data_IF_905390301510
#
_entry.id   IF_905390301510
#
_cell.length_a   1.000
_cell.length_b   1.000
_cell.length_c   1.000
_cell.angle_alpha   90.00
_cell.angle_beta   90.00
_cell.angle_gamma   90.00
#
_symmetry.space_group_name_H-M   'P 1'
#
loop_
_entity.id
_entity.type
_entity.pdbx_description
1 polymer ?
#
# COMPACT_ATOMS: atom_id res chain seq x y z
N UNK A 1 -27.41 13.59 -6.29
CA UNK A 1 -26.04 13.42 -5.42
C UNK A 1 -26.20 12.77 -4.36
N UNK A 2 -25.93 12.05 -3.63
CA UNK A 2 -25.52 11.76 -1.99
C UNK A 2 -23.99 11.87 -2.17
N UNK A 3 -24.00 11.27 -0.49
CA UNK A 3 -22.48 11.44 -0.13
C UNK A 3 -22.78 10.05 0.83
N UNK A 4 -21.28 9.76 0.28
CA UNK A 4 -20.94 8.31 1.24
C UNK A 4 -19.86 8.70 2.01
N UNK A 5 -20.07 8.62 3.51
CA UNK A 5 -18.55 9.06 4.51
C UNK A 5 -18.04 7.26 4.84
N UNK A 6 -17.10 7.13 4.42
CA UNK A 6 -16.03 5.65 4.62
C UNK A 6 -15.39 6.03 6.37
N UNK A 7 -15.93 5.27 7.05
CA UNK A 7 -15.14 4.52 7.93
C UNK A 7 -14.58 3.75 8.33
N UNK A 8 -13.50 3.03 9.55
CA UNK A 8 -13.35 2.11 10.17
C UNK A 8 -13.57 2.03 11.80
N UNK A 9 -14.63 1.37 12.30
CA UNK A 9 -15.37 1.51 13.76
C UNK A 9 -14.72 0.31 14.45
N UNK A 10 -15.08 0.67 15.55
CA UNK A 10 -14.37 -0.71 16.43
C UNK A 10 -15.50 -1.77 16.75
N UNK A 11 -14.62 -2.85 16.77
CA UNK A 11 -15.72 -4.10 16.64
C UNK A 11 -16.86 -4.34 15.58
N UNK A 12 -17.72 -4.80 16.18
CA UNK A 12 -18.83 -4.87 15.36
C UNK A 12 -20.43 -4.43 15.83
N UNK A 13 -20.79 -3.82 15.08
CA UNK A 13 -22.41 -3.00 15.89
C UNK A 13 -23.33 -4.27 16.21
N UNK A 14 -24.29 -4.49 16.79
CA UNK A 14 -25.16 -5.28 17.06
C UNK A 14 -26.19 -4.20 17.73
N UNK A 15 -27.45 -4.34 17.06
CA UNK A 15 -28.64 -3.89 17.58
C UNK A 15 -28.80 -3.90 19.39
N UNK A 16 -28.54 -5.21 19.71
CA UNK A 16 -28.75 -5.92 21.42
C UNK A 16 -27.05 -5.93 21.75
N UNK A 17 -27.19 -6.37 22.64
CA UNK A 17 -25.72 -6.52 23.25
C UNK A 17 -26.04 -8.38 23.18
N UNK A 18 -24.12 -8.31 22.78
CA UNK A 18 -24.00 -10.10 22.76
C UNK A 18 -22.94 -10.57 23.64
N UNK A 19 -21.54 -9.58 23.38
CA UNK A 19 -20.39 -9.34 24.17
C UNK A 19 -19.56 -7.52 24.09
N UNK A 20 -18.55 -7.95 24.35
CA UNK A 20 -18.01 -6.94 24.16
C UNK A 20 -17.18 -6.21 22.93
N UNK A 21 -17.26 -7.15 21.87
CA UNK A 21 -16.88 -6.58 20.87
C UNK A 21 -18.47 -6.39 19.59
N UNK A 22 -19.26 -7.22 20.07
CA UNK A 22 -20.39 -7.37 19.31
C UNK A 22 -21.69 -6.55 20.35
N UNK A 23 -21.58 -5.28 20.28
CA UNK A 23 -23.12 -4.20 20.99
C UNK A 23 -23.12 -3.32 20.22
N UNK A 24 -24.50 -2.75 20.79
CA UNK A 24 -24.66 -1.30 20.55
C UNK A 24 -23.88 0.00 20.71
N UNK A 25 -22.67 -0.43 21.59
CA UNK A 25 -21.96 0.65 21.20
C UNK A 25 -20.22 0.58 20.56
N UNK A 26 -20.68 -0.18 19.99
CA UNK A 26 -19.25 -0.83 18.71
C UNK A 26 -20.19 -0.14 16.98
N UNK A 27 -19.38 0.56 16.32
CA UNK A 27 -19.19 1.27 15.01
C UNK A 27 -18.79 0.04 13.81
N UNK A 28 -18.05 -0.78 14.21
CA UNK A 28 -17.98 -1.57 12.65
C UNK A 28 -19.04 -2.39 12.36
N UNK A 29 -18.93 -2.82 11.15
CA UNK A 29 -20.04 -3.17 9.99
C UNK A 29 -21.47 -2.85 10.28
N UNK A 30 -21.53 -1.70 9.95
CA UNK A 30 -22.63 -0.95 9.82
C UNK A 30 -22.80 -0.05 9.08
N UNK A 31 -24.11 0.32 8.16
CA UNK A 31 -24.31 1.70 7.36
C UNK A 31 -24.99 2.34 8.38
N UNK A 32 -24.79 3.68 8.25
CA UNK A 32 -25.27 4.73 9.08
C UNK A 32 -25.83 5.77 8.20
N UNK A 33 -27.15 6.02 8.89
CA UNK A 33 -27.79 6.89 8.63
C UNK A 33 -28.34 8.04 9.96
N UNK A 34 -28.48 9.32 9.89
CA UNK A 34 -29.07 10.16 10.52
C UNK A 34 -30.54 10.34 11.17
N UNK A 35 -31.44 9.71 10.65
CA UNK A 35 -32.46 9.51 10.37
C UNK A 35 -33.13 8.95 9.13
N UNK A 36 -34.25 8.34 9.38
CA UNK A 36 -34.82 7.31 8.63
C UNK A 36 -35.48 7.94 6.49
N UNK A 37 -35.58 9.64 6.95
CA UNK A 37 -36.04 10.25 5.98
C UNK A 37 -35.40 11.26 5.84
N UNK A 38 -35.42 12.05 4.87
CA UNK A 38 -35.09 13.76 4.87
C UNK A 38 -35.97 14.13 3.57
N UNK A 39 -35.81 15.60 3.46
CA UNK A 39 -36.72 16.04 2.79
C UNK A 39 -36.12 16.74 1.14
N UNK A 40 -35.63 15.63 0.37
CA UNK A 40 -34.90 16.18 -0.58
C UNK A 40 -35.43 15.59 -2.04
N UNK A 41 -35.15 15.88 -2.92
CA UNK A 41 -36.25 15.67 -4.17
C UNK A 41 -35.57 13.99 -4.90
N UNK A 42 -34.65 13.90 -4.05
CA UNK A 42 -33.80 12.19 -4.93
C UNK A 42 -33.15 11.67 -3.61
N UNK A 43 -33.35 10.67 -3.36
CA UNK A 43 -32.80 9.39 -2.25
C UNK A 43 -33.06 9.95 -0.98
N UNK A 44 -34.75 10.15 -0.69
CA UNK A 44 -34.81 10.57 0.45
C UNK A 44 -35.19 9.96 1.29
N UNK A 45 -35.30 8.65 1.01
CA UNK A 45 -35.65 7.65 1.80
C UNK A 45 -34.22 7.16 2.57
N UNK A 46 -33.48 7.44 3.48
CA UNK A 46 -32.33 6.94 3.77
C UNK A 46 -32.35 5.35 4.51
N UNK A 47 -33.06 5.24 5.04
CA UNK A 47 -33.37 3.76 5.99
C UNK A 47 -33.25 3.04 4.64
N UNK A 48 -34.18 2.83 3.63
CA UNK A 48 -34.78 1.82 2.59
C UNK A 48 -33.21 1.76 2.01
N UNK A 49 -32.84 2.71 1.42
CA UNK A 49 -31.28 2.93 0.89
C UNK A 49 -30.50 1.86 1.48
N UNK A 50 -29.97 2.42 3.37
CA UNK A 50 -29.27 1.91 3.59
C UNK A 50 -29.84 -0.16 4.10
N UNK A 51 -31.04 -0.30 3.71
CA UNK A 51 -31.62 -1.45 3.68
C UNK A 51 -31.05 -2.01 2.75
N UNK A 52 -30.79 -1.49 1.74
CA UNK A 52 -30.49 -2.43 -0.09
C UNK A 52 -29.27 -2.71 0.38
N UNK A 53 -28.45 -1.46 0.66
CA UNK A 53 -27.02 -2.10 0.92
C UNK A 53 -26.68 -2.65 1.74
N UNK A 54 -27.07 -2.97 3.10
CA UNK A 54 -26.79 -3.70 4.11
C UNK A 54 -27.40 -5.38 3.61
N UNK A 55 -28.04 -5.63 2.69
CA UNK A 55 -28.63 -6.75 2.19
C UNK A 55 -27.81 -7.35 1.20
N UNK A 56 -27.20 -6.31 0.64
CA UNK A 56 -26.90 -6.59 -0.49
C UNK A 56 -24.89 -7.26 -0.12
N UNK A 57 -24.40 -6.56 1.21
CA UNK A 57 -23.50 -6.62 1.56
C UNK A 57 -23.50 -7.98 2.16
N UNK A 58 -24.74 -8.67 3.03
CA UNK A 58 -24.66 -9.43 3.93
C UNK A 58 -25.45 -11.06 3.27
N UNK A 59 -25.57 -10.58 1.65
CA UNK A 59 -25.12 -11.83 0.79
C UNK A 59 -23.90 -11.77 0.13
N UNK A 60 -22.76 -11.19 0.76
CA UNK A 60 -21.51 -10.94 0.01
C UNK A 60 -20.11 -11.27 1.23
N UNK A 61 -20.75 -11.91 2.39
CA UNK A 61 -20.14 -11.71 3.68
C UNK A 61 -18.84 -12.57 3.48
N UNK A 62 -17.28 -12.39 3.79
CA UNK A 62 -16.27 -13.51 3.82
C UNK A 62 -16.05 -14.31 4.98
N UNK A 63 -17.46 -14.16 6.25
CA UNK A 63 -17.66 -14.63 7.16
C UNK A 63 -19.04 -14.43 7.89
N UNK A 64 -19.47 -15.60 8.42
CA UNK A 64 -21.11 -15.20 9.03
C UNK A 64 -21.07 -13.64 10.46
N UNK A 65 -19.88 -14.28 10.56
CA UNK A 65 -19.83 -12.80 12.29
C UNK A 65 -19.30 -11.41 11.96
N UNK A 66 -19.34 -11.18 10.19
CA UNK A 66 -19.21 -10.04 9.91
C UNK A 66 -20.44 -9.48 9.49
N UNK A 67 -21.61 -10.05 9.69
CA UNK A 67 -22.78 -9.29 8.91
C UNK A 67 -22.98 -8.17 9.60
N UNK A 68 -23.79 -7.13 8.75
CA UNK A 68 -24.19 -5.73 8.39
C UNK A 68 -25.44 -5.22 8.70
N UNK A 69 -25.39 -4.23 9.78
CA UNK A 69 -26.61 -3.45 9.91
C UNK A 69 -27.06 -2.05 10.18
N UNK A 70 -28.13 -1.51 9.60
CA UNK A 70 -28.31 -0.23 9.64
C UNK A 70 -28.32 0.16 11.02
N UNK A 71 -27.63 1.45 10.98
CA UNK A 71 -27.07 2.10 12.68
C UNK A 71 -28.31 3.44 12.04
N UNK A 72 -29.04 3.86 12.65
CA UNK A 72 -30.10 5.02 12.73
C UNK A 72 -29.33 6.03 14.30
N UNK A 73 -28.73 6.78 13.95
CA UNK A 73 -28.09 7.13 15.36
C UNK A 73 -29.06 8.28 15.85
N UNK A 74 -29.83 8.97 15.02
CA UNK A 74 -31.23 9.33 15.67
C UNK A 74 -30.69 10.78 16.10
N UNK A 75 -29.98 11.70 14.96
CA UNK A 75 -29.06 12.99 15.54
C UNK A 75 -30.26 13.74 15.93
N UNK A 76 -31.53 14.00 14.92
CA UNK A 76 -32.52 14.99 15.45
C UNK A 76 -33.43 15.05 16.42
N UNK A 77 -33.45 13.66 16.80
CA UNK A 77 -34.06 13.66 18.08
C UNK A 77 -33.34 13.50 19.61
N UNK A 78 -31.75 14.14 19.40
CA UNK A 78 -31.39 14.37 20.44
C UNK A 78 -30.16 13.84 20.82
N UNK A 79 -28.77 13.27 19.89
CA UNK A 79 -27.85 12.86 19.43
C UNK A 79 -26.84 14.12 19.13
N UNK A 80 -26.50 15.09 20.21
CA UNK A 80 -25.87 15.98 20.02
C UNK A 80 -24.55 15.65 19.76
N UNK A 81 -23.64 14.07 20.04
CA UNK A 81 -22.08 14.30 19.37
C UNK A 81 -22.15 13.86 18.47
N UNK A 82 -23.19 13.30 17.33
CA UNK A 82 -23.36 12.72 15.83
C UNK A 82 -24.09 14.53 15.44
N UNK A 83 -24.07 15.53 15.77
CA UNK A 83 -24.25 16.96 15.08
C UNK A 83 -23.19 17.12 14.59
N UNK A 84 -21.63 16.45 14.85
CA UNK A 84 -20.30 16.49 14.41
C UNK A 84 -19.95 16.23 13.04
N UNK A 85 -20.97 14.99 12.97
CA UNK A 85 -20.60 14.15 11.55
C UNK A 85 -20.57 14.89 10.61
N UNK A 86 -19.81 14.45 9.18
CA UNK A 86 -20.28 14.78 7.79
C UNK A 86 -21.21 14.83 7.10
N UNK A 87 -22.30 13.52 7.42
CA UNK A 87 -23.42 12.82 7.21
C UNK A 87 -24.39 13.95 7.74
N UNK A 88 -24.44 14.49 8.86
CA UNK A 88 -25.34 15.15 9.82
C UNK A 88 -25.11 16.80 9.11
N UNK A 89 -24.03 17.25 8.74
CA UNK A 89 -23.81 18.39 7.73
C UNK A 89 -24.22 18.47 6.70
N UNK A 90 -24.19 17.28 5.60
CA UNK A 90 -24.68 16.86 4.58
C UNK A 90 -26.24 17.35 4.21
N UNK A 91 -26.77 16.47 5.43
CA UNK A 91 -28.23 16.44 5.65
C UNK A 91 -29.10 17.58 5.43
N UNK A 92 -28.14 18.70 6.43
CA UNK A 92 -28.88 19.82 6.90
C UNK A 92 -28.45 20.77 5.51
N UNK A 93 -27.72 20.24 4.79
CA UNK A 93 -27.63 20.67 3.67
C UNK A 93 -28.06 20.85 2.50
N UNK A 94 -29.37 19.62 2.29
CA UNK A 94 -30.01 19.09 1.46
C UNK A 94 -29.41 18.45 0.82
N UNK A 95 -28.16 17.20 0.89
CA UNK A 95 -28.15 16.36 0.47
C UNK A 95 -28.18 15.00 1.06
N UNK A 96 -28.63 13.95 0.46
CA UNK A 96 -28.95 12.25 1.43
C UNK A 96 -27.37 12.27 1.28
N UNK A 97 -27.32 11.33 2.73
CA UNK A 97 -26.00 11.24 3.47
C UNK A 97 -25.47 9.76 4.22
N UNK A 98 -24.87 8.79 3.75
CA UNK A 98 -24.80 7.65 4.32
C UNK A 98 -23.03 7.83 4.99
N UNK A 99 -22.86 7.32 6.17
CA UNK A 99 -21.97 6.29 6.90
C UNK A 99 -22.07 5.09 6.17
N UNK A 100 -20.41 4.57 6.20
CA UNK A 100 -20.61 3.04 6.01
C UNK A 100 -19.09 2.24 6.52
N UNK A 101 -19.03 2.04 7.62
CA UNK A 101 -18.08 1.40 8.51
C UNK A 101 -17.80 -0.16 8.73
N UNK A 102 -16.66 -0.29 8.69
CA UNK A 102 -16.19 -1.18 7.95
C UNK A 102 -15.26 -1.72 9.86
N UNK A 103 -15.40 -2.79 10.80
CA UNK A 103 -14.69 -3.26 11.26
C UNK A 103 -13.24 -3.40 11.67
N UNK A 104 -12.65 -2.55 12.37
CA UNK A 104 -11.21 -2.29 12.99
C UNK A 104 -10.58 -3.71 13.06
N UNK A 105 -11.36 -4.74 13.61
CA UNK A 105 -10.82 -6.44 14.00
C UNK A 105 -10.55 -6.76 12.93
N UNK A 106 -10.64 -6.09 11.53
CA UNK A 106 -10.45 -6.63 10.25
C UNK A 106 -9.16 -6.14 9.73
N UNK A 107 -8.33 -7.31 8.64
CA UNK A 107 -7.38 -6.75 7.90
C UNK A 107 -7.63 -5.87 7.62
N UNK A 108 -6.89 -5.16 6.70
CA UNK A 108 -7.14 -3.70 5.62
C UNK A 108 -7.74 -4.03 4.27
N UNK A 109 -7.52 -4.90 3.97
CA UNK A 109 -8.06 -5.62 2.67
C UNK A 109 -9.48 -6.02 2.81
N UNK A 110 -10.16 -6.84 4.14
CA UNK A 110 -11.23 -7.48 4.30
C UNK A 110 -12.11 -5.49 4.67
N UNK A 111 -11.30 -5.24 4.81
CA UNK A 111 -11.95 -4.02 5.39
C UNK A 111 -12.41 -3.28 3.47
N UNK A 112 -11.90 -3.05 3.90
CA UNK A 112 -11.59 -2.79 1.92
C UNK A 112 -12.78 -3.37 0.94
N UNK A 113 -12.93 -4.35 1.35
CA UNK A 113 -14.04 -5.17 0.88
C UNK A 113 -15.13 -4.60 1.26
N UNK A 114 -15.44 -4.80 2.26
CA UNK A 114 -16.67 -4.41 2.66
C UNK A 114 -16.90 -2.94 2.28
N UNK A 115 -16.14 -1.76 2.15
CA UNK A 115 -16.62 -0.76 1.85
C UNK A 115 -16.77 -0.66 0.70
N UNK A 116 -15.99 -1.61 -0.81
CA UNK A 116 -16.30 -1.27 -2.42
C UNK A 116 -17.57 -1.96 -2.25
N UNK A 117 -17.97 -3.47 -1.69
CA UNK A 117 -18.87 -3.81 -1.46
C UNK A 117 -20.60 -2.60 -1.11
N UNK A 118 -20.09 -1.98 -0.65
CA UNK A 118 -21.18 -1.01 0.03
C UNK A 118 -21.45 0.27 -1.25
N UNK A 119 -20.19 0.83 -1.69
CA UNK A 119 -19.63 1.30 -2.88
C UNK A 119 -19.98 1.10 -3.87
N UNK A 120 -20.26 0.22 -4.18
CA UNK A 120 -20.76 -0.19 -5.53
C UNK A 120 -22.38 -0.56 -5.44
N UNK A 121 -22.65 -1.08 -4.37
CA UNK A 121 -24.26 -1.11 -3.96
C UNK A 121 -24.80 0.14 -4.24
N UNK A 122 -24.45 1.47 -4.16
CA UNK A 122 -24.81 2.90 -3.95
C UNK A 122 -24.44 3.37 -5.27
N UNK A 123 -23.41 3.10 -6.10
CA UNK A 123 -23.14 3.42 -7.31
C UNK A 123 -24.67 2.90 -8.34
N UNK A 124 -25.01 1.60 -8.07
CA UNK A 124 -25.98 0.83 -8.58
C UNK A 124 -27.08 1.66 -8.57
N UNK A 125 -27.57 1.76 -7.59
CA UNK A 125 -28.48 2.75 -6.87
C UNK A 125 -28.86 3.98 -7.82
N UNK A 126 -27.68 4.59 -7.82
CA UNK A 126 -27.16 5.60 -8.79
C UNK A 126 -27.32 5.79 -9.94
N UNK A 127 -27.59 4.27 -10.50
CA UNK A 127 -27.36 4.30 -12.23
C UNK A 127 -25.76 4.52 -12.27
N UNK A 128 -25.03 4.48 -11.75
CA UNK A 128 -23.37 4.84 -12.38
C UNK A 128 -22.83 3.21 -12.52
N UNK A 129 -22.12 3.38 -13.86
CA UNK A 129 -21.66 2.34 -14.70
C UNK A 129 -19.81 2.28 -14.28
N UNK A 130 -19.48 1.31 -13.55
CA UNK A 130 -18.13 1.18 -13.15
C UNK A 130 -17.36 -0.25 -13.47
N UNK A 131 -16.11 -0.50 -13.82
CA UNK A 131 -15.59 -0.98 -14.00
C UNK A 131 -14.21 -1.90 -12.89
N UNK A 132 -13.75 -3.03 -12.81
CA UNK A 132 -13.36 -3.04 -11.63
C UNK A 132 -11.85 -3.91 -12.50
N UNK A 133 -10.81 -3.54 -11.87
CA UNK A 133 -9.42 -4.22 -12.69
C UNK A 133 -9.03 -5.21 -11.40
N UNK A 134 -9.52 -5.96 -11.11
CA UNK A 134 -9.50 -6.65 -9.95
C UNK A 134 -10.52 -7.21 -9.47
N UNK A 135 -10.09 -8.59 -9.26
CA UNK A 135 -11.31 -9.81 -8.38
C UNK A 135 -12.09 -9.17 -7.03
N UNK A 136 -13.31 -9.23 -6.78
CA UNK A 136 -13.88 -8.58 -5.70
C UNK A 136 -13.86 -9.86 -4.58
N UNK A 137 -12.76 -10.25 -4.35
CA UNK A 137 -12.04 -11.54 -3.15
C UNK A 137 -11.75 -10.41 -2.32
N UNK A 138 -11.27 -11.53 -0.74
CA UNK A 138 -10.23 -10.65 0.11
C UNK A 138 -8.63 -10.77 -0.34
N UNK A 139 -8.45 -11.58 -1.16
CA UNK A 139 -7.29 -11.78 -1.92
C UNK A 139 -7.04 -11.43 -2.87
N UNK A 140 -7.64 -10.71 -3.62
CA UNK A 140 -7.90 -10.21 -5.15
C UNK A 140 -8.04 -8.60 -4.84
N UNK A 141 -8.84 -7.93 -3.66
CA UNK A 141 -8.04 -6.81 -2.95
C UNK A 141 -6.56 -6.84 -2.23
N UNK A 142 -6.39 -7.50 -1.29
CA UNK A 142 -4.94 -7.74 -1.19
C UNK A 142 -3.99 -7.55 -1.81
N UNK A 143 -3.99 -8.42 -3.10
CA UNK A 143 -3.28 -8.47 -4.12
C UNK A 143 -3.56 -6.61 -4.62
N UNK A 144 -4.53 -6.37 -5.19
CA UNK A 144 -4.79 -4.83 -5.80
C UNK A 144 -4.21 -3.55 -5.04
N UNK A 145 -4.18 -3.71 -3.47
CA UNK A 145 -3.28 -3.28 -2.78
C UNK A 145 -1.61 -3.13 -2.37
N UNK A 146 -1.31 -4.02 -2.67
CA UNK A 146 -0.31 -4.89 -1.99
C UNK A 146 1.05 -5.67 -3.28
N UNK A 147 0.90 -5.51 -4.56
CA UNK A 147 1.11 -6.51 -5.48
C UNK A 147 1.78 -5.08 -6.33
N UNK A 148 2.84 -5.37 -6.88
CA UNK A 148 3.74 -4.01 -8.02
C UNK A 148 3.74 -2.84 -7.38
N UNK A 149 3.54 -3.33 -6.12
CA UNK A 149 3.95 -1.38 -5.31
C UNK A 149 5.63 -0.96 -5.37
N UNK A 150 6.12 0.17 -5.87
CA UNK A 150 7.28 0.52 -6.17
C UNK A 150 7.70 2.14 -5.97
N UNK A 151 8.41 2.39 -5.95
CA UNK A 151 9.06 3.93 -5.97
C UNK A 151 10.37 4.20 -6.83
N UNK A 152 10.40 4.51 -7.84
CA UNK A 152 11.49 4.93 -8.41
C UNK A 152 12.01 6.28 -8.13
N UNK A 153 13.85 6.07 -7.87
CA UNK A 153 14.34 7.65 -7.66
C UNK A 153 15.61 7.76 -8.87
N UNK A 154 15.16 9.25 -8.97
CA UNK A 154 16.48 10.06 -9.56
C UNK A 154 16.50 9.33 -11.30
N UNK A 155 15.56 9.42 -11.41
CA UNK A 155 15.35 9.19 -13.09
C UNK A 155 15.60 7.52 -13.40
N UNK A 156 14.98 6.82 -12.50
CA UNK A 156 15.13 5.43 -12.68
C UNK A 156 16.48 5.01 -11.97
N UNK A 157 17.41 6.04 -11.61
CA UNK A 157 18.69 5.15 -10.85
C UNK A 157 18.52 3.99 -9.93
N UNK A 158 17.26 4.05 -9.15
CA UNK A 158 16.99 3.08 -8.12
C UNK A 158 15.40 3.18 -8.16
N UNK A 159 14.67 1.05 -8.10
CA UNK A 159 14.08 0.94 -8.48
C UNK A 159 13.68 0.25 -6.61
N UNK A 160 12.53 0.78 -5.99
CA UNK A 160 12.75 -0.33 -4.77
C UNK A 160 11.39 -0.94 -4.61
N UNK A 161 10.74 -1.89 -4.53
CA UNK A 161 9.97 -2.87 -4.50
C UNK A 161 9.15 -2.91 -2.97
N UNK A 162 8.16 -2.69 -2.86
CA UNK A 162 7.03 -1.62 -1.24
C UNK A 162 6.77 -3.31 -0.89
N UNK A 163 6.56 -4.21 -1.13
CA UNK A 163 5.26 -5.24 -1.03
C UNK A 163 6.01 -5.72 0.47
N UNK A 164 6.76 -6.16 0.53
CA UNK A 164 7.35 -6.44 1.34
C UNK A 164 8.97 -5.87 2.35
N UNK A 165 9.02 -4.91 1.71
CA UNK A 165 10.15 -4.04 2.30
C UNK A 165 10.17 -3.86 4.00
N UNK A 166 11.50 -4.16 4.27
CA UNK A 166 12.18 -3.91 5.82
C UNK A 166 11.55 -2.48 6.08
N UNK A 167 11.56 -2.70 7.32
CA UNK A 167 10.81 -1.29 7.72
C UNK A 167 12.13 -0.03 7.98
N UNK A 168 13.29 -0.57 7.88
CA UNK A 168 14.50 0.25 7.92
C UNK A 168 15.45 -0.91 6.94
N UNK A 169 15.71 0.78 6.28
CA UNK A 169 17.17 0.56 5.46
C UNK A 169 18.17 1.57 5.91
N UNK A 170 19.22 0.83 6.09
CA UNK A 170 20.75 1.37 6.52
C UNK A 170 21.57 2.05 5.12
N UNK A 171 22.29 2.95 5.36
CA UNK A 171 23.24 3.11 4.25
C UNK A 171 22.42 3.26 2.47
N UNK A 172 21.16 3.98 2.44
CA UNK A 172 20.54 4.04 1.74
C UNK A 172 21.10 5.50 0.49
N UNK A 173 21.75 5.37 -0.63
CA UNK A 173 22.23 5.99 -1.65
C UNK A 173 21.30 6.97 -1.73
N UNK A 174 21.44 8.51 -1.16
CA UNK A 174 20.41 9.38 -1.31
C UNK A 174 21.37 10.59 -2.53
N UNK A 175 20.62 11.68 -3.17
CA UNK A 175 21.28 12.77 -3.83
C UNK A 175 21.64 13.82 -2.98
N UNK A 176 22.82 14.24 -2.73
CA UNK A 176 23.35 15.29 -1.80
C UNK A 176 23.07 16.52 -2.17
N UNK A 177 22.16 17.25 -1.04
CA UNK A 177 21.96 19.29 -1.55
C UNK A 177 20.72 19.25 -2.47
N UNK A 178 20.03 18.07 -2.53
CA UNK A 178 18.59 17.94 -3.74
C UNK A 178 17.85 17.35 -2.55
N UNK A 179 16.31 18.01 -2.69
CA UNK A 179 14.91 17.34 -2.92
C UNK A 179 15.14 15.54 -3.02
N UNK A 180 14.55 14.78 -2.62
CA UNK A 180 14.24 13.29 -4.08
C UNK A 180 13.36 13.32 -4.88
N UNK A 181 13.71 13.38 -5.52
CA UNK A 181 12.67 13.14 -6.92
C UNK A 181 12.57 11.59 -6.95
N UNK A 182 11.09 11.00 -7.09
CA UNK A 182 10.84 9.92 -7.54
C UNK A 182 9.28 9.37 -7.66
N UNK A 183 9.22 8.87 -8.51
CA UNK A 183 8.24 8.72 -9.30
C UNK A 183 7.45 7.05 -8.16
N UNK A 184 6.48 7.24 -8.38
CA UNK A 184 5.38 6.04 -7.44
C UNK A 184 4.68 5.32 -8.47
N UNK A 185 4.44 3.85 -8.47
CA UNK A 185 3.80 2.98 -8.82
C UNK A 185 2.14 3.46 -8.26
N UNK A 186 1.81 4.30 -7.50
CA UNK A 186 0.56 4.70 -6.33
C UNK A 186 0.72 6.24 -6.10
N UNK A 187 -0.34 6.89 -6.64
CA UNK A 187 -0.60 8.06 -6.49
C UNK A 187 -0.54 8.68 -4.97
N UNK A 188 -0.95 7.42 -4.02
CA UNK A 188 -0.87 7.55 -2.19
C UNK A 188 0.41 7.70 -1.71
N UNK A 189 1.25 7.34 -2.55
CA UNK A 189 2.72 6.85 -2.08
C UNK A 189 3.61 8.59 -1.61
N UNK A 190 4.14 8.55 -1.00
CA UNK A 190 5.10 9.75 -0.75
C UNK A 190 6.19 9.41 0.00
N UNK A 191 7.00 10.38 0.48
CA UNK A 191 8.86 10.39 1.08
C UNK A 191 8.84 11.08 1.85
N UNK A 192 8.65 11.62 3.14
CA UNK A 192 8.87 12.59 4.19
C UNK A 192 10.17 12.46 4.73
N UNK A 193 11.13 13.72 4.84
CA UNK A 193 12.05 13.54 5.37
C UNK A 193 12.09 14.28 6.64
N UNK A 194 12.62 13.68 7.80
CA UNK A 194 12.99 14.06 9.15
C UNK A 194 14.55 14.18 9.14
N UNK A 195 15.40 14.67 8.96
CA UNK A 195 16.80 14.84 9.35
C UNK A 195 17.07 14.35 8.32
N UNK A 196 18.16 12.91 8.87
CA UNK A 196 18.93 12.30 7.56
C UNK A 196 18.07 11.25 7.30
N UNK A 197 16.71 10.88 7.87
CA UNK A 197 15.32 9.49 7.36
C UNK A 197 14.37 10.04 6.65
N UNK A 198 14.37 8.88 5.31
CA UNK A 198 13.33 9.63 4.44
C UNK A 198 12.63 8.29 4.71
N UNK A 199 11.05 8.60 4.87
CA UNK A 199 9.82 7.74 5.31
C UNK A 199 8.77 7.56 4.42
N UNK A 200 9.08 6.37 3.81
CA UNK A 200 7.84 6.38 2.87
C UNK A 200 6.82 5.38 3.22
N UNK A 201 5.77 6.49 2.73
CA UNK A 201 4.12 6.17 3.22
C UNK A 201 3.70 5.92 1.57
N UNK A 202 2.37 4.92 2.09
CA UNK A 202 1.54 5.05 1.61
C UNK A 202 0.07 5.21 2.09
N UNK A 203 -0.51 5.84 1.64
CA UNK A 203 -1.63 6.77 2.26
C UNK A 203 -1.14 7.08 4.23
N UNK A 204 -1.55 6.46 4.87
CA UNK A 204 -1.37 6.47 6.51
C UNK A 204 -0.56 5.78 6.75
N UNK A 205 -0.10 4.57 6.04
CA UNK A 205 0.90 3.57 6.39
C UNK A 205 2.03 3.51 6.31
N UNK A 206 3.40 3.63 7.06
CA UNK A 206 4.89 3.92 6.74
C UNK A 206 5.19 2.77 6.67
N UNK A 207 5.54 2.51 5.38
CA UNK A 207 6.14 1.22 4.85
C UNK A 207 7.48 0.68 5.34
N UNK A 208 8.69 1.95 5.06
CA UNK A 208 9.97 1.72 5.17
C UNK A 208 10.25 3.33 5.82
N UNK A 209 11.45 3.33 6.49
CA UNK A 209 12.36 4.05 6.59
C UNK A 209 13.94 3.67 5.93
N UNK A 210 14.40 4.91 5.51
CA UNK A 210 15.85 5.03 4.31
C UNK A 210 16.48 5.92 5.08
N UNK A 211 17.50 5.24 5.76
CA UNK A 211 18.38 5.97 6.37
C UNK A 211 19.79 6.64 5.31
N UNK A 212 19.59 7.91 5.49
CA UNK A 212 20.58 8.70 4.18
C UNK A 212 22.25 8.31 4.33
N UNK A 213 22.43 7.65 3.18
CA UNK A 213 24.03 7.84 2.92
C UNK A 213 24.47 8.72 1.81
N UNK A 214 24.45 10.31 2.15
CA UNK A 214 24.79 11.08 0.91
C UNK A 214 25.60 10.90 0.03
N UNK A 215 25.24 10.80 -1.39
CA UNK A 215 26.30 11.11 -2.31
C UNK A 215 26.51 11.91 -3.72
N UNK A 216 27.14 12.46 -4.04
CA UNK A 216 27.14 12.86 -5.18
C UNK A 216 27.01 11.59 -6.16
N UNK A 217 25.91 12.43 -7.55
CA UNK A 217 25.49 11.49 -8.32
C UNK A 217 26.26 11.17 -9.65
N UNK A 218 26.55 10.16 -10.65
CA UNK A 218 26.91 10.29 -11.57
C UNK A 218 25.51 10.29 -13.22
N UNK A 219 25.75 10.98 -13.48
CA UNK A 219 24.93 11.55 -14.83
C UNK A 219 25.07 10.54 -16.01
N UNK A 220 25.87 9.83 -16.10
CA UNK A 220 26.94 8.85 -17.07
C UNK A 220 25.62 7.14 -17.42
N UNK A 221 26.38 6.17 -18.17
CA UNK A 221 25.77 5.66 -18.90
C UNK A 221 25.01 4.64 -17.92
N UNK A 222 24.04 4.40 -17.75
CA UNK A 222 22.98 3.84 -17.12
C UNK A 222 22.56 2.07 -17.22
N UNK A 223 23.73 1.10 -17.98
CA UNK A 223 23.46 -0.38 -18.16
C UNK A 223 24.34 -0.79 -17.99
N UNK A 224 24.23 -2.06 -17.51
CA UNK A 224 25.66 -3.32 -16.88
C UNK A 224 25.07 -4.44 -17.64
N UNK A 225 26.48 -5.19 -17.41
CA UNK A 225 26.03 -6.49 -17.59
C UNK A 225 26.45 -7.51 -16.54
N UNK A 226 25.50 -8.90 -16.35
CA UNK A 226 25.23 -9.60 -15.53
C UNK A 226 25.45 -10.92 -16.47
N UNK A 227 26.14 -12.42 -16.05
CA UNK A 227 25.33 -13.65 -15.95
C UNK A 227 24.13 -13.82 -15.17
N UNK A 228 23.23 -13.96 -15.65
CA UNK A 228 22.36 -14.56 -14.58
C UNK A 228 21.59 -16.27 -14.88
N UNK A 229 21.96 -17.17 -14.05
CA UNK A 229 22.31 -17.93 -14.23
C UNK A 229 22.65 -18.80 -15.40
N UNK A 230 23.88 -18.43 -15.28
CA UNK A 230 24.69 -18.55 -16.81
C UNK A 230 24.56 -17.71 -18.07
N UNK A 231 23.45 -17.27 -18.00
CA UNK A 231 23.09 -16.31 -19.55
C UNK A 231 23.17 -15.13 -19.10
N UNK A 232 24.07 -14.09 -20.73
CA UNK A 232 24.40 -12.71 -20.29
C UNK A 232 23.24 -12.22 -20.38
N UNK A 233 22.81 -11.13 -19.86
CA UNK A 233 21.81 -10.02 -19.71
C UNK A 233 22.34 -8.28 -19.45
N UNK A 234 21.87 -7.38 -20.44
CA UNK A 234 22.33 -6.16 -20.53
C UNK A 234 21.13 -5.58 -19.92
N UNK A 235 21.84 -4.80 -18.18
CA UNK A 235 20.52 -4.34 -17.82
C UNK A 235 20.75 -2.91 -17.16
N UNK A 236 19.69 -2.62 -17.39
CA UNK A 236 19.60 -1.09 -16.78
C UNK A 236 19.40 -0.98 -15.29
N UNK A 237 19.94 0.27 -14.83
CA UNK A 237 19.95 0.89 -13.47
C UNK A 237 18.21 0.69 -13.22
N UNK A 238 17.49 0.40 -12.24
CA UNK A 238 16.60 0.34 -11.70
C UNK A 238 15.87 -1.01 -12.01
N UNK A 239 16.49 -1.47 -12.38
CA UNK A 239 15.96 -2.94 -12.78
C UNK A 239 16.06 -3.81 -11.35
N UNK A 240 15.08 -5.06 -11.65
CA UNK A 240 14.79 -6.10 -10.69
C UNK A 240 15.48 -7.17 -11.55
N UNK A 241 16.37 -8.09 -11.28
CA UNK A 241 16.43 -9.08 -11.60
C UNK A 241 16.49 -10.45 -11.49
N UNK A 242 15.37 -11.09 -11.93
CA UNK A 242 15.26 -12.67 -10.86
C UNK A 242 16.26 -13.26 -11.13
N UNK A 243 16.80 -14.10 -10.37
CA UNK A 243 17.50 -15.18 -10.02
C UNK A 243 17.45 -16.57 -9.65
N UNK A 244 17.56 -17.40 -10.44
CA UNK A 244 16.86 -18.75 -10.01
C UNK A 244 18.06 -19.34 -9.11
N UNK A 245 19.35 -19.46 -9.24
CA UNK A 245 20.36 -20.31 -8.40
C UNK A 245 21.80 -19.21 -7.92
N UNK A 246 21.58 -18.35 -9.24
CA UNK A 246 23.28 -17.43 -8.88
C UNK A 246 23.04 -16.25 -9.74
N UNK A 247 23.91 -15.40 -9.85
CA UNK A 247 24.34 -14.21 -10.77
C UNK A 247 25.57 -14.00 -10.56
N UNK A 248 26.74 -13.42 -11.56
CA UNK A 248 28.06 -13.08 -12.01
C UNK A 248 27.61 -11.12 -12.22
N UNK A 249 28.07 -10.34 -11.70
CA UNK A 249 28.58 -8.92 -12.09
C UNK A 249 29.55 -9.08 -12.99
N UNK A 250 29.53 -8.76 -13.85
CA UNK A 250 30.79 -8.49 -15.05
C UNK A 250 31.29 -7.54 -14.53
N UNK A 251 33.11 -7.55 -14.52
CA UNK A 251 33.63 -6.29 -14.76
C UNK A 251 33.64 -5.70 -15.59
N UNK A 252 33.34 -4.31 -15.05
CA UNK A 252 33.27 -3.11 -16.09
C UNK A 252 34.32 -1.79 -15.06
N UNK A 253 35.03 -1.36 -16.40
CA UNK A 253 36.13 -0.58 -15.81
C UNK A 253 35.84 0.79 -15.26
N UNK A 254 34.72 1.05 -16.05
CA UNK A 254 34.17 2.91 -15.46
C UNK A 254 33.48 2.58 -14.08
N UNK A 255 33.36 1.38 -13.30
CA UNK A 255 32.14 1.23 -12.22
C UNK A 255 33.06 0.48 -11.51
N UNK A 256 33.51 0.90 -9.67
CA UNK A 256 33.43 0.26 -8.54
C UNK A 256 32.07 -0.32 -8.85
N UNK A 257 31.77 -1.66 -7.95
CA UNK A 257 30.48 -2.51 -8.00
C UNK A 257 30.71 -2.78 -6.54
N UNK A 258 29.93 -2.69 -5.71
CA UNK A 258 29.44 -3.28 -4.28
C UNK A 258 28.07 -3.95 -4.41
N UNK A 259 28.47 -5.30 -4.25
CA UNK A 259 27.18 -6.52 -4.23
C UNK A 259 27.38 -6.18 -2.36
N UNK A 260 25.78 -5.66 -1.73
CA UNK A 260 25.76 -5.42 -0.46
C UNK A 260 25.26 -6.44 0.09
N UNK A 261 26.65 -6.95 1.53
CA UNK A 261 26.61 -7.91 1.96
C UNK A 261 26.47 -9.18 1.75
N UNK A 262 27.26 -9.38 0.45
CA UNK A 262 28.40 -10.27 -0.23
C UNK A 262 30.00 -9.59 0.42
N UNK A 263 30.37 -11.03 0.58
CA UNK A 263 31.60 -10.90 0.82
C UNK A 263 32.72 -12.14 0.79
N UNK A 264 33.90 -12.33 0.53
CA UNK A 264 34.58 -13.43 0.53
C UNK A 264 36.05 -13.21 0.69
N UNK A 265 36.92 -14.43 0.92
CA UNK A 265 38.14 -13.74 1.53
C UNK A 265 39.33 -12.85 0.30
N UNK A 266 38.77 -12.48 -0.78
CA UNK A 266 39.60 -12.07 -2.10
C UNK A 266 39.28 -10.11 -2.00
N UNK A 267 37.53 -10.13 -1.30
CA UNK A 267 37.13 -8.56 -1.51
C UNK A 267 36.89 -8.18 -3.01
N UNK A 268 36.75 -9.52 -3.54
CA UNK A 268 36.52 -9.82 -4.96
C UNK A 268 34.49 -9.48 -5.33
N UNK A 269 33.79 -8.73 -5.91
CA UNK A 269 32.57 -9.02 -6.10
C UNK A 269 32.14 -8.44 -7.45
N UNK A 270 33.35 -8.65 -8.27
CA UNK A 270 32.96 -9.15 -10.07
C UNK A 270 33.55 -10.33 -10.43
N UNK A 271 33.36 -10.88 -11.59
CA UNK A 271 33.37 -11.99 -12.17
C UNK A 271 33.55 -13.68 -11.45
N UNK A 272 32.97 -12.72 -10.53
CA UNK A 272 32.52 -14.22 -9.52
C UNK A 272 31.02 -14.82 -9.11
N UNK A 273 30.87 -15.89 -9.15
CA UNK A 273 29.31 -16.36 -9.37
C UNK A 273 29.00 -16.14 -7.80
N UNK A 274 27.89 -15.86 -7.68
CA UNK A 274 27.51 -15.23 -5.87
C UNK A 274 25.52 -16.33 -6.16
N UNK A 275 26.07 -16.89 -5.17
CA UNK A 275 24.94 -17.72 -4.83
C UNK A 275 24.29 -16.96 -3.33
N UNK A 276 22.32 -17.10 -3.31
CA UNK A 276 22.16 -16.33 -2.35
C UNK A 276 22.51 -16.87 -0.67
N UNK A 277 23.05 -17.86 -0.28
CA UNK A 277 23.57 -18.33 0.66
C UNK A 277 24.79 -17.40 1.15
N UNK A 278 25.65 -16.63 0.52
CA UNK A 278 26.76 -16.24 0.24
C UNK A 278 26.76 -14.86 0.66
N UNK A 279 25.37 -14.31 0.64
CA UNK A 279 24.84 -12.71 1.14
C UNK A 279 24.06 -13.12 2.60
N UNK A 280 24.27 -12.32 3.10
CA UNK A 280 23.99 -11.97 4.68
C UNK A 280 22.49 -11.17 4.45
N UNK A 281 21.72 -12.60 4.80
CA UNK A 281 20.64 -12.05 4.99
C UNK A 281 19.95 -10.26 5.51
N UNK A 282 20.82 -10.10 6.01
CA UNK A 282 20.24 -8.37 7.13
C UNK A 282 20.84 -7.75 5.84
N UNK A 283 21.57 -8.08 4.89
CA UNK A 283 21.19 -6.64 4.07
C UNK A 283 20.06 -6.69 3.02
N UNK A 284 19.67 -7.33 3.16
CA UNK A 284 18.08 -7.63 1.92
C UNK A 284 17.49 -6.56 2.37
N UNK A 285 16.49 -6.18 1.25
CA UNK A 285 15.86 -5.08 1.35
C UNK A 285 14.51 -5.84 1.99
N UNK A 286 13.92 -6.89 1.51
CA UNK A 286 13.36 -7.56 1.91
C UNK A 286 13.30 -8.02 3.62
N UNK A 287 11.79 -8.46 3.72
CA UNK A 287 11.75 -9.31 4.89
C UNK A 287 11.95 -10.62 4.66
N UNK A 288 11.58 -11.33 3.66
CA UNK A 288 11.76 -12.55 3.52
C UNK A 288 13.61 -12.82 3.32
N UNK A 289 14.45 -12.06 2.99
CA UNK A 289 15.61 -12.37 2.53
C UNK A 289 16.08 -13.01 1.41
N UNK A 290 15.61 -12.24 0.12
CA UNK A 290 15.17 -12.48 -1.37
C UNK A 290 15.90 -11.88 -2.28
N UNK A 291 16.27 -10.20 -1.53
CA UNK A 291 16.24 -9.37 -2.48
C UNK A 291 17.37 -8.26 -2.47
N UNK A 292 18.51 -8.35 -2.78
CA UNK A 292 19.98 -7.37 -2.49
C UNK A 292 20.07 -6.69 -3.61
N UNK A 293 21.10 -5.76 -3.11
CA UNK A 293 21.39 -4.10 -3.78
C UNK A 293 22.54 -4.77 -4.35
N UNK A 294 22.63 -4.37 -5.83
CA UNK A 294 24.26 -4.43 -6.62
C UNK A 294 24.42 -2.61 -6.97
N UNK A 295 25.21 -2.25 -6.43
CA UNK A 295 25.51 -0.50 -6.20
C UNK A 295 26.62 -0.43 -7.38
N UNK A 296 26.78 1.17 -7.86
CA UNK A 296 27.62 0.85 -9.06
C UNK A 296 27.85 2.31 -8.39
N UNK A 297 29.15 2.71 -8.84
CA UNK A 297 29.90 4.37 -8.54
C UNK A 297 30.91 4.38 -9.63
N UNK A 298 30.72 5.31 -10.36
CA UNK A 298 31.79 6.22 -11.40
C UNK A 298 32.63 6.55 -10.50
N UNK A 299 34.16 6.25 -10.91
CA UNK A 299 34.84 7.16 -9.60
C UNK A 299 34.00 7.15 -7.96
N UNK A 300 34.06 8.24 -7.65
CA UNK A 300 33.73 8.14 -5.89
C UNK A 300 31.99 8.48 -5.95
N UNK A 301 31.28 8.90 -6.97
CA UNK A 301 29.91 9.22 -7.54
C UNK A 301 28.92 7.85 -7.54
N UNK A 302 27.77 7.87 -7.18
CA UNK A 302 27.10 6.86 -7.07
C UNK A 302 26.22 7.17 -8.47
N UNK A 303 26.56 6.02 -9.35
CA UNK A 303 25.96 5.88 -10.52
C UNK A 303 24.44 4.93 -10.66
N UNK A 304 24.28 4.18 -9.90
CA UNK A 304 22.86 3.41 -10.32
C UNK A 304 22.69 2.22 -9.14
N UNK A 305 21.74 1.47 -9.33
CA UNK A 305 21.92 0.20 -8.55
C UNK A 305 20.56 -0.76 -9.31
N UNK A 306 21.16 -1.86 -9.45
CA UNK A 306 19.95 -3.37 -9.50
C UNK A 306 19.96 -3.75 -8.19
N UNK A 307 18.89 -4.23 -8.41
CA UNK A 307 18.29 -5.10 -6.92
C UNK A 307 17.89 -6.77 -8.40
N UNK A 308 18.97 -7.57 -7.45
CA UNK A 308 18.88 -8.85 -7.85
C UNK A 308 17.90 -9.73 -6.79
N UNK A 309 17.08 -10.79 -7.28
CA UNK A 309 15.73 -10.99 -6.42
C UNK A 309 15.85 -12.70 -6.86
N UNK A 310 16.46 -13.72 -5.06
CA UNK A 310 16.64 -14.89 -5.61
C UNK A 310 14.91 -15.39 -5.79
N UNK A 311 14.28 -16.38 -6.66
CA UNK A 311 13.20 -17.20 -6.41
C UNK A 311 13.18 -17.61 -5.01
N UNK A 312 12.37 -17.88 -4.40
CA UNK A 312 11.87 -18.49 -2.78
C UNK A 312 11.98 -20.42 -3.04
#
# INVERSE_FOLDING_TARGET
KLIVNLHDGSGYYRPTYIDNLHSPRRWGQCSIIDQSKIDVPMYSNLKEISDQVVSYVNENLLKQEHIYHVHNTRTKEGDKEMEKTLTYFAINQGKAAFGNEASKSLPTHDRTYYHLLALEKYMDIMGIEYKRKFEMTSSGIYAAINNDIYISLYDDKIKLPLSQIRGFLKYFPIKKGQIVDFKASNPLMMIVKKGNIYTIHYGNRRLSNLKADYQEYDEGDNKVDFLVDGVHQEVAFGTIVDIEKSFLVKHNKNFRINVIGYRNKKNIETEVTIEKKQIAKKFSIDRRGSIYRVEYYAKDKFAGMVLVKFKS
#
